data_IF_131671226558
#
_entry.id   IF_131671226558
#
_cell.length_a   1.000
_cell.length_b   1.000
_cell.length_c   1.000
_cell.angle_alpha   90.00
_cell.angle_beta   90.00
_cell.angle_gamma   90.00
#
_symmetry.space_group_name_H-M   'P 1'
#
loop_
_entity.id
_entity.type
_entity.pdbx_description
1 polymer ?
#
# COMPACT_ATOMS: atom_id res chain seq x y z
N UNK A 1 -17.46 -60.95 14.33
CA UNK A 1 -16.86 -60.42 15.06
C UNK A 1 -16.78 -58.76 13.75
N UNK A 2 -17.69 -58.01 14.57
CA UNK A 2 -17.96 -56.56 14.22
C UNK A 2 -16.71 -55.85 13.71
N UNK A 3 -16.29 -55.07 13.20
CA UNK A 3 -15.55 -54.17 12.68
C UNK A 3 -15.29 -53.00 13.21
N UNK A 4 -14.92 -52.56 14.34
CA UNK A 4 -15.07 -51.27 15.20
C UNK A 4 -14.10 -50.18 14.29
N UNK A 5 -13.65 -50.40 13.44
CA UNK A 5 -12.17 -49.66 12.88
C UNK A 5 -12.43 -48.47 12.27
N UNK A 6 -13.87 -48.20 11.85
CA UNK A 6 -14.51 -46.96 11.03
C UNK A 6 -15.01 -45.73 11.76
N UNK A 7 -15.04 -45.56 13.11
CA UNK A 7 -15.47 -44.32 13.74
C UNK A 7 -14.08 -42.94 13.72
N UNK A 8 -13.29 -43.72 14.15
CA UNK A 8 -11.93 -42.61 14.14
C UNK A 8 -11.37 -41.66 12.73
N UNK A 9 -11.91 -41.70 11.52
CA UNK A 9 -11.29 -41.52 10.50
C UNK A 9 -12.84 -40.24 10.19
N UNK A 10 -13.73 -39.95 10.78
CA UNK A 10 -14.74 -39.73 10.91
C UNK A 10 -14.56 -38.23 11.58
N UNK A 11 -14.11 -38.26 12.76
CA UNK A 11 -13.52 -37.62 14.05
C UNK A 11 -12.55 -36.66 13.21
N UNK A 12 -11.23 -37.11 12.35
CA UNK A 12 -10.48 -36.42 12.09
C UNK A 12 -10.59 -35.47 10.89
N UNK A 13 -11.67 -35.62 10.31
CA UNK A 13 -12.31 -35.02 9.48
C UNK A 13 -12.97 -33.59 9.75
N UNK A 14 -13.65 -34.24 11.07
CA UNK A 14 -14.30 -32.84 11.91
C UNK A 14 -13.74 -32.03 12.46
N UNK A 15 -12.25 -32.49 12.88
CA UNK A 15 -10.74 -31.69 13.21
C UNK A 15 -10.63 -30.71 12.36
N UNK A 16 -10.83 -31.46 10.97
CA UNK A 16 -10.06 -30.77 9.57
C UNK A 16 -11.53 -29.74 9.17
N UNK A 17 -12.72 -29.69 9.94
CA UNK A 17 -13.33 -28.88 9.36
C UNK A 17 -12.91 -27.44 10.27
N UNK A 18 -11.96 -26.92 8.55
CA UNK A 18 -11.17 -25.51 8.61
C UNK A 18 -12.50 -24.71 8.45
N UNK A 19 -12.63 -23.64 9.53
CA UNK A 19 -13.62 -22.98 9.91
C UNK A 19 -13.82 -22.48 8.44
N UNK A 20 -15.07 -22.24 8.28
CA UNK A 20 -15.20 -21.50 6.97
C UNK A 20 -14.95 -19.64 6.39
N UNK A 21 -14.23 -19.14 7.45
CA UNK A 21 -12.99 -18.27 7.84
C UNK A 21 -12.16 -18.52 6.23
N UNK A 22 -12.07 -17.80 5.35
CA UNK A 22 -10.88 -18.12 3.74
C UNK A 22 -9.59 -18.67 4.08
N UNK A 23 -8.94 -19.32 3.51
CA UNK A 23 -7.69 -19.93 4.24
C UNK A 23 -6.61 -18.99 4.06
N UNK A 24 -6.89 -17.78 3.27
CA UNK A 24 -5.86 -16.65 3.61
C UNK A 24 -6.24 -15.51 4.77
N UNK A 25 -6.84 -15.84 5.88
CA UNK A 25 -7.03 -15.50 7.02
C UNK A 25 -6.80 -16.24 7.88
N UNK A 26 -6.58 -17.34 7.66
CA UNK A 26 -5.21 -18.32 8.41
C UNK A 26 -3.97 -18.06 8.66
N UNK A 27 -3.81 -17.44 7.41
CA UNK A 27 -2.53 -17.30 7.47
C UNK A 27 -1.78 -16.08 8.41
N UNK A 28 -0.53 -15.94 8.79
CA UNK A 28 0.43 -15.20 9.77
C UNK A 28 0.49 -13.91 9.05
N UNK A 29 0.15 -12.42 10.02
CA UNK A 29 0.75 -11.32 9.89
C UNK A 29 1.52 -11.08 8.73
N UNK A 30 2.66 -11.50 9.42
CA UNK A 30 4.12 -11.56 8.55
C UNK A 30 4.07 -12.03 6.85
N UNK A 31 2.94 -13.04 6.85
CA UNK A 31 2.71 -13.41 5.45
C UNK A 31 2.26 -12.59 4.65
N UNK A 32 1.12 -12.27 5.30
CA UNK A 32 0.35 -10.64 4.79
C UNK A 32 0.77 -9.32 4.74
N UNK A 33 1.66 -9.10 5.47
CA UNK A 33 2.32 -8.24 5.20
C UNK A 33 3.41 -8.42 4.13
N UNK A 34 4.08 -9.28 3.57
CA UNK A 34 4.54 -9.70 1.94
C UNK A 34 3.95 -9.61 1.61
N UNK A 35 2.91 -10.32 1.52
CA UNK A 35 1.43 -9.98 0.02
C UNK A 35 1.33 -8.93 -0.71
N UNK A 36 1.04 -8.31 0.95
CA UNK A 36 0.26 -6.92 0.91
C UNK A 36 1.92 -6.05 -0.12
N UNK A 37 3.16 -6.02 0.55
CA UNK A 37 4.04 -5.67 -0.28
C UNK A 37 4.59 -5.65 -1.29
N UNK A 38 3.69 -7.31 -2.41
CA UNK A 38 4.02 -7.24 -3.51
C UNK A 38 2.85 -6.92 -4.14
N UNK A 39 1.59 -6.00 -3.70
CA UNK A 39 0.84 -5.35 -4.48
C UNK A 39 0.67 -4.00 -4.64
N UNK A 40 2.14 -3.21 -3.74
CA UNK A 40 1.91 -1.83 -3.83
C UNK A 40 3.30 -1.87 -4.94
N UNK A 41 2.92 -1.34 -6.03
CA UNK A 41 3.89 -1.35 -7.92
C UNK A 41 5.48 -1.00 -7.39
N UNK A 42 6.29 -1.45 -7.60
CA UNK A 42 8.01 -1.13 -7.68
C UNK A 42 8.10 0.59 -8.34
N UNK A 43 8.15 1.70 -7.06
CA UNK A 43 8.59 2.54 -7.73
C UNK A 43 9.91 2.57 -8.17
N UNK A 44 10.97 1.40 -8.32
CA UNK A 44 12.40 1.86 -8.64
C UNK A 44 11.95 1.43 -9.89
N UNK A 45 13.01 1.66 -10.97
CA UNK A 45 13.08 1.72 -12.40
C UNK A 45 13.76 0.91 -12.51
N UNK A 46 13.50 -0.46 -12.43
CA UNK A 46 14.58 -1.31 -12.57
C UNK A 46 14.88 -2.17 -14.31
N UNK A 47 14.68 -0.56 -14.85
CA UNK A 47 15.57 -1.20 -16.58
C UNK A 47 16.40 0.24 -15.94
N UNK A 48 17.16 0.35 -17.33
CA UNK A 48 17.94 1.09 -17.68
C UNK A 48 17.28 1.63 -19.13
N UNK A 49 16.04 2.66 -19.00
CA UNK A 49 16.76 3.48 -20.65
C UNK A 49 16.56 2.43 -21.72
N UNK A 50 15.60 1.45 -22.15
CA UNK A 50 14.50 1.44 -22.97
C UNK A 50 13.81 2.44 -23.33
N UNK A 51 14.05 3.67 -24.45
CA UNK A 51 13.58 4.26 -24.89
C UNK A 51 12.06 4.19 -24.96
N UNK A 52 11.02 5.25 -24.21
CA UNK A 52 10.38 5.54 -24.52
C UNK A 52 8.30 4.82 -24.76
N UNK A 53 8.76 3.92 -23.93
CA UNK A 53 7.14 3.07 -23.70
C UNK A 53 6.37 4.31 -22.62
N UNK A 54 6.45 4.94 -23.33
CA UNK A 54 4.97 5.79 -22.85
C UNK A 54 4.00 5.06 -22.38
N UNK A 55 3.39 4.99 -21.08
CA UNK A 55 2.23 4.84 -20.53
C UNK A 55 1.32 3.74 -20.21
N UNK A 56 2.40 2.47 -20.19
CA UNK A 56 1.62 0.91 -20.05
C UNK A 56 1.68 0.43 -19.06
N UNK A 57 2.15 0.60 -17.80
CA UNK A 57 1.59 0.21 -16.71
C UNK A 57 0.83 0.96 -15.69
N UNK A 58 0.86 2.13 -15.65
CA UNK A 58 0.20 3.15 -14.79
C UNK A 58 -0.74 3.71 -15.00
N UNK A 59 -1.14 3.95 -16.50
CA UNK A 59 -1.69 4.46 -17.00
C UNK A 59 -3.24 3.92 -17.68
N UNK A 60 -2.64 2.43 -17.71
CA UNK A 60 -3.57 1.93 -18.53
C UNK A 60 -4.83 1.40 -17.41
N UNK A 61 -4.22 1.11 -16.11
CA UNK A 61 -4.99 0.72 -14.87
C UNK A 61 -5.63 1.66 -14.12
N UNK A 62 -5.26 3.29 -14.50
CA UNK A 62 -6.07 4.49 -13.96
C UNK A 62 -6.69 5.36 -15.03
N UNK A 63 -6.78 4.77 -15.88
CA UNK A 63 -7.69 6.10 -17.26
C UNK A 63 -8.63 5.33 -17.22
N UNK A 64 -9.52 4.50 -16.90
CA UNK A 64 -10.58 3.95 -16.07
C UNK A 64 -11.16 3.98 -14.63
N UNK A 65 -10.28 4.36 -13.69
CA UNK A 65 -10.82 4.30 -12.29
C UNK A 65 -9.44 5.62 -12.26
N UNK A 66 -10.03 7.00 -12.54
CA UNK A 66 -9.97 8.26 -12.06
C UNK A 66 -9.61 8.32 -10.16
N UNK A 67 -10.23 7.47 -9.69
CA UNK A 67 -10.57 7.31 -8.08
C UNK A 67 -9.87 6.07 -7.37
N UNK A 68 -9.70 5.13 -7.83
CA UNK A 68 -8.99 4.05 -6.72
C UNK A 68 -7.61 4.56 -6.26
N UNK A 69 -7.72 4.99 -5.27
CA UNK A 69 -6.53 5.17 -4.60
C UNK A 69 -6.11 3.63 -4.59
N UNK A 70 -4.77 3.21 -5.05
CA UNK A 70 -4.02 1.86 -4.88
C UNK A 70 -4.15 1.41 -3.52
N UNK A 71 -3.30 0.38 -3.62
CA UNK A 71 -2.25 -0.61 -2.45
C UNK A 71 -1.92 0.91 -2.39
N UNK A 72 -1.29 1.40 -0.88
CA UNK A 72 -1.96 0.68 0.10
C UNK A 72 -3.38 0.45 0.56
N UNK A 73 -4.48 1.60 -0.12
CA UNK A 73 -5.79 1.80 0.41
C UNK A 73 -6.84 1.03 0.40
N UNK A 74 -6.50 0.33 -0.84
CA UNK A 74 -7.77 -0.86 -1.10
C UNK A 74 -7.54 -2.07 0.05
N UNK A 75 -6.25 -2.56 0.40
CA UNK A 75 -5.82 -3.45 1.63
C UNK A 75 -6.97 -3.20 2.34
N UNK A 76 -6.77 -2.09 3.25
CA UNK A 76 -7.39 -1.73 4.22
C UNK A 76 -9.05 -1.93 3.88
N UNK A 77 -9.35 -2.11 2.90
CA UNK A 77 -10.76 -1.95 2.97
C UNK A 77 -11.42 -3.81 2.71
N UNK A 78 -10.57 -4.42 2.43
CA UNK A 78 -11.15 -5.94 2.40
C UNK A 78 -11.60 -6.15 3.36
N UNK A 79 -11.18 -6.35 4.33
CA UNK A 79 -11.91 -6.56 5.98
C UNK A 79 -11.08 -6.26 6.94
N UNK A 80 -11.78 -6.31 8.05
CA UNK A 80 -11.09 -6.02 9.26
C UNK A 80 -9.60 -6.24 9.68
N UNK A 81 -9.54 -7.29 9.67
CA UNK A 81 -7.74 -8.19 9.88
C UNK A 81 -6.76 -7.61 8.91
N UNK A 82 -7.10 -7.44 7.26
CA UNK A 82 -6.74 -6.76 6.75
C UNK A 82 -5.96 -5.75 6.74
N UNK A 83 -7.00 -4.81 7.48
CA UNK A 83 -7.11 -2.89 7.59
C UNK A 83 -6.25 -3.03 8.59
N UNK A 84 -6.28 -3.65 10.11
CA UNK A 84 -5.41 -3.69 10.81
C UNK A 84 -3.68 -3.87 10.85
N UNK A 85 -3.45 -5.24 9.94
CA UNK A 85 -2.32 -5.57 9.33
C UNK A 85 -1.85 -4.19 8.71
N UNK A 86 -2.44 -3.86 7.65
CA UNK A 86 -2.29 -2.84 6.46
C UNK A 86 -1.85 -1.78 7.11
N UNK A 87 -2.60 -1.36 8.48
CA UNK A 87 -2.42 0.07 9.06
C UNK A 87 -1.27 0.18 9.97
N UNK A 88 -1.00 -1.17 10.25
CA UNK A 88 0.14 -1.43 11.38
C UNK A 88 1.16 -1.63 10.51
N UNK A 89 1.43 -1.70 9.33
CA UNK A 89 2.92 -2.16 8.35
C UNK A 89 3.27 -0.97 7.46
N UNK A 90 3.85 0.07 8.81
CA UNK A 90 4.72 0.42 7.79
C UNK A 90 4.99 1.07 6.91
N UNK A 91 5.84 -0.31 6.04
CA UNK A 91 6.93 -0.09 4.75
C UNK A 91 5.86 -0.16 3.65
N UNK A 92 4.54 -0.63 3.96
CA UNK A 92 3.24 -0.49 3.14
C UNK A 92 2.64 0.64 2.62
N UNK A 93 3.19 1.87 3.70
CA UNK A 93 3.08 3.12 2.99
C UNK A 93 4.58 3.94 2.89
N UNK A 94 5.74 3.53 2.96
CA UNK A 94 6.53 4.12 2.41
C UNK A 94 6.44 4.58 1.01
N UNK A 95 5.68 3.77 0.12
CA UNK A 95 5.45 4.14 -1.93
C UNK A 95 4.89 4.97 -1.77
N UNK A 96 4.81 6.26 -2.28
CA UNK A 96 3.88 7.75 -2.55
C UNK A 96 3.97 7.95 -4.05
N UNK A 97 3.07 7.91 -4.88
CA UNK A 97 3.30 8.37 -5.51
C UNK A 97 2.23 9.88 -5.86
N UNK A 98 2.68 10.40 -5.83
CA UNK A 98 2.54 12.30 -6.35
C UNK A 98 2.43 12.63 -7.71
N UNK A 99 0.81 13.85 -8.33
CA UNK A 99 1.05 14.53 -8.95
C UNK A 99 0.37 15.37 -8.42
N UNK A 100 0.29 16.94 -9.58
CA UNK A 100 -0.12 18.12 -9.21
C UNK A 100 -1.57 18.13 -8.93
N UNK A 101 -2.27 16.90 -9.69
CA UNK A 101 -3.92 16.84 -9.13
C UNK A 101 -3.71 16.22 -7.90
N UNK A 102 -3.29 15.26 -7.27
CA UNK A 102 -3.25 14.32 -6.18
C UNK A 102 -2.78 15.08 -5.30
N UNK A 103 -1.68 16.16 -5.48
CA UNK A 103 -1.48 16.63 -4.24
C UNK A 103 -2.75 17.76 -3.58
N UNK A 104 -3.43 18.08 -4.74
CA UNK A 104 -4.16 19.30 -4.39
C UNK A 104 -5.52 19.04 -3.99
N UNK A 105 -5.98 17.93 -4.71
CA UNK A 105 -7.35 17.21 -4.05
C UNK A 105 -7.63 16.31 -3.15
N UNK A 106 -5.83 15.52 -3.17
CA UNK A 106 -5.82 14.37 -1.80
C UNK A 106 -4.45 14.51 -1.14
N UNK A 107 -4.21 15.82 -0.71
CA UNK A 107 -3.10 16.50 0.18
C UNK A 107 -3.41 15.43 1.19
N UNK A 108 -4.58 15.12 1.97
CA UNK A 108 -4.67 14.78 3.05
C UNK A 108 -4.90 12.98 3.12
N UNK A 109 -4.95 12.25 2.00
CA UNK A 109 -4.45 11.15 2.13
C UNK A 109 -2.86 10.83 1.90
N UNK A 110 -2.23 11.78 1.10
CA UNK A 110 -1.03 11.93 1.41
C UNK A 110 -0.41 12.37 2.83
N UNK A 111 -0.78 13.12 3.29
CA UNK A 111 -0.61 13.37 4.92
C UNK A 111 -0.73 12.18 5.68
N UNK A 112 -2.10 11.57 5.75
CA UNK A 112 -1.78 10.28 6.09
C UNK A 112 -1.13 9.17 5.87
N UNK A 113 -0.37 9.00 4.70
CA UNK A 113 1.19 8.07 4.11
C UNK A 113 1.69 8.40 4.79
N UNK A 114 2.03 9.67 5.12
CA UNK A 114 3.28 9.75 5.69
C UNK A 114 3.57 9.29 6.93
N UNK A 115 2.01 10.15 7.73
CA UNK A 115 1.92 9.61 9.10
C UNK A 115 2.26 8.32 9.74
N UNK A 116 1.62 7.17 8.42
CA UNK A 116 1.70 5.85 8.85
C UNK A 116 2.95 5.24 8.05
N UNK A 117 3.78 5.39 7.36
CA UNK A 117 5.23 5.08 6.82
C UNK A 117 5.84 5.44 7.99
N UNK A 118 5.67 6.63 9.19
CA UNK A 118 6.48 6.83 10.14
C UNK A 118 7.08 7.85 9.92
N UNK A 119 8.23 7.47 10.76
CA UNK A 119 9.79 8.26 10.69
C UNK A 119 10.70 7.32 10.45
N UNK A 120 10.91 6.26 11.08
CA UNK A 120 11.89 5.47 10.96
C UNK A 120 11.95 4.73 9.33
N UNK A 121 10.82 4.38 8.79
CA UNK A 121 10.86 3.85 7.32
C UNK A 121 11.01 4.66 6.27
N UNK A 122 12.28 4.43 5.31
CA UNK A 122 12.51 5.46 4.05
C UNK A 122 11.64 5.62 3.30
N UNK A 123 10.88 6.94 2.79
CA UNK A 123 10.01 7.12 1.63
C UNK A 123 10.81 6.94 0.26
N UNK A 124 9.82 6.16 -0.46
CA UNK A 124 9.67 5.97 -1.94
C UNK A 124 8.70 7.26 -2.62
N UNK A 125 9.27 8.00 -3.12
CA UNK A 125 8.51 9.00 -3.47
C UNK A 125 8.50 9.50 -5.41
N UNK A 126 7.54 8.89 -6.02
CA UNK A 126 7.72 8.99 -7.29
C UNK A 126 6.32 10.33 -7.74
N UNK A 127 7.02 11.46 -8.40
CA UNK A 127 6.66 12.56 -9.04
C UNK A 127 6.25 11.95 -10.31
N UNK A 128 4.57 12.41 -10.46
CA UNK A 128 4.18 12.05 -11.99
C UNK A 128 3.88 13.76 -12.25
N UNK A 129 4.23 14.10 -13.65
CA UNK A 129 3.49 15.34 -14.14
C UNK A 129 2.85 15.02 -15.01
N UNK A 130 1.56 15.60 -15.26
CA UNK A 130 0.85 15.50 -16.41
C UNK A 130 1.21 16.77 -17.51
N UNK A 131 1.21 16.58 -18.77
CA UNK A 131 1.39 17.58 -19.82
C UNK A 131 0.79 18.86 -19.42
N UNK A 132 0.18 19.07 -19.02
CA UNK A 132 -0.45 20.48 -18.53
C UNK A 132 0.75 20.91 -17.49
N UNK A 133 1.25 20.39 -16.71
CA UNK A 133 2.50 20.94 -15.63
C UNK A 133 3.87 21.37 -16.34
N UNK A 134 3.93 21.19 -17.38
CA UNK A 134 5.49 20.86 -18.40
C UNK A 134 5.92 22.61 -18.12
N UNK A 135 5.64 23.34 -17.98
CA UNK A 135 5.70 24.75 -18.16
C UNK A 135 6.96 24.99 -17.25
N UNK A 136 7.13 23.82 -16.20
CA UNK A 136 8.58 24.12 -14.83
C UNK A 136 8.28 22.88 -14.30
N UNK A 137 8.24 22.13 -14.62
CA UNK A 137 9.10 20.52 -14.16
C UNK A 137 9.73 20.45 -12.39
N UNK A 138 11.30 21.29 -12.71
CA UNK A 138 11.82 21.24 -11.63
C UNK A 138 11.36 22.11 -10.35
N UNK A 139 10.47 23.76 -10.95
CA UNK A 139 9.75 24.33 -9.47
C UNK A 139 9.04 23.58 -8.84
N UNK A 140 8.34 22.95 -9.45
CA UNK A 140 7.00 22.12 -9.38
C UNK A 140 7.36 20.72 -8.32
N UNK A 141 8.38 20.11 -9.07
CA UNK A 141 9.08 19.33 -7.96
C UNK A 141 9.41 19.16 -6.79
N UNK A 142 10.69 20.63 -7.13
CA UNK A 142 11.30 20.99 -5.71
C UNK A 142 10.30 21.56 -4.38
N UNK A 143 9.02 22.12 -4.79
CA UNK A 143 8.35 22.39 -4.21
C UNK A 143 7.31 21.56 -3.51
N UNK A 144 6.85 20.52 -4.33
CA UNK A 144 6.29 19.66 -3.59
C UNK A 144 7.02 18.92 -2.84
N UNK A 145 8.30 18.19 -3.19
CA UNK A 145 9.00 17.76 -2.09
C UNK A 145 9.15 18.17 -0.83
N UNK A 146 9.52 19.58 -0.78
CA UNK A 146 9.88 20.48 0.27
C UNK A 146 8.43 20.73 1.02
N UNK A 147 7.42 21.04 0.77
CA UNK A 147 6.25 20.74 1.46
C UNK A 147 6.11 19.33 1.90
N UNK A 148 6.14 18.36 1.13
CA UNK A 148 6.31 17.29 1.59
C UNK A 148 6.95 16.83 2.68
N UNK A 149 8.53 17.23 2.98
CA UNK A 149 9.30 16.82 4.02
C UNK A 149 8.97 17.66 4.98
N UNK A 150 8.63 18.96 4.80
CA UNK A 150 7.77 19.80 5.83
C UNK A 150 6.92 18.86 7.10
N UNK A 151 5.71 18.40 5.76
CA UNK A 151 5.13 17.28 6.44
C UNK A 151 5.66 16.83 7.18
N UNK A 152 6.21 16.22 6.86
CA UNK A 152 6.89 14.69 7.19
C UNK A 152 7.81 15.00 9.07
N UNK A 153 8.43 16.32 9.02
CA UNK A 153 9.22 17.09 10.03
C UNK A 153 7.74 16.93 11.25
N UNK A 154 6.78 17.74 10.97
CA UNK A 154 5.64 17.92 11.54
C UNK A 154 5.37 16.01 12.04
N UNK A 155 4.86 15.80 11.15
CA UNK A 155 4.34 14.51 11.70
C UNK A 155 5.10 13.66 12.88
N UNK A 156 6.58 13.81 13.00
CA UNK A 156 7.74 13.42 13.73
C UNK A 156 7.79 14.21 15.08
N UNK A 157 6.89 15.42 15.29
CA UNK A 157 6.83 16.33 16.22
C UNK A 157 5.66 15.81 17.59
N UNK A 158 4.67 14.83 16.65
CA UNK A 158 3.58 15.18 17.44
C UNK A 158 3.57 13.65 17.80
N UNK A 159 4.57 12.82 17.48
CA UNK A 159 4.52 11.54 18.27
C UNK A 159 5.19 11.21 19.62
N UNK A 160 5.74 12.85 20.10
CA UNK A 160 6.16 12.62 21.78
C UNK A 160 5.38 12.64 22.54
N UNK A 161 3.89 13.57 22.54
CA UNK A 161 2.94 14.02 23.04
C UNK A 161 1.31 13.34 23.26
N UNK A 162 1.48 12.01 23.22
CA UNK A 162 0.37 11.27 23.71
C UNK A 162 0.71 10.23 24.33
N UNK A 163 1.10 10.82 25.55
CA UNK A 163 1.75 10.09 27.33
C UNK A 163 -0.14 9.33 27.71
#
# INVERSE_FOLDING_TARGET
MPDDTLPKLSQELEAFRISEASPISSLFPEILCHIFTLTVPPLKPSAPSVALTRHTVWDTYNRTKPWSLGAPWSLAQVCSTWRTIALAYAPLWSSIALSTETWERRGRYVDLQIDRAGTTTPLDILFRFTYQDTFSPGRWGWELFSKLMERRARSSGKSHLVR
#
